data_IF_091366481347
#
_entry.id   IF_091366481347
#
_cell.length_a   1.000
_cell.length_b   1.000
_cell.length_c   1.000
_cell.angle_alpha   90.00
_cell.angle_beta   90.00
_cell.angle_gamma   90.00
#
_symmetry.space_group_name_H-M   'P 1'
#
loop_
_entity.id
_entity.type
_entity.pdbx_description
1 polymer ?
#
# COMPACT_ATOMS: atom_id res chain seq x y z
N UNK A 1 50.04 -41.73 -53.15
CA UNK A 1 49.08 -42.68 -54.09
C UNK A 1 48.08 -42.22 -53.97
N UNK A 2 47.17 -41.53 -54.63
CA UNK A 2 45.49 -41.20 -54.47
C UNK A 2 44.88 -42.57 -54.93
N UNK A 3 43.36 -42.96 -54.50
CA UNK A 3 42.59 -42.75 -54.96
C UNK A 3 41.36 -41.95 -54.63
N UNK A 4 40.40 -40.89 -55.64
CA UNK A 4 39.36 -40.02 -55.38
C UNK A 4 38.41 -41.09 -55.55
N UNK A 5 36.84 -41.16 -54.50
CA UNK A 5 35.74 -41.15 -55.05
C UNK A 5 34.63 -39.80 -54.92
N UNK A 6 34.48 -39.27 -55.96
CA UNK A 6 33.40 -38.25 -55.54
C UNK A 6 32.09 -38.57 -55.52
N UNK A 7 31.14 -38.01 -54.52
CA UNK A 7 29.59 -38.15 -54.64
C UNK A 7 29.01 -36.32 -54.24
N UNK A 8 28.67 -35.94 -55.04
CA UNK A 8 27.97 -34.96 -54.74
C UNK A 8 26.66 -34.88 -54.66
N UNK A 9 25.62 -34.34 -53.20
CA UNK A 9 24.56 -33.30 -53.33
C UNK A 9 24.29 -32.24 -52.36
N UNK A 10 24.16 -31.38 -53.12
CA UNK A 10 23.76 -29.75 -52.38
C UNK A 10 22.95 -29.56 -51.50
N UNK A 11 22.90 -28.73 -50.29
CA UNK A 11 21.95 -28.32 -49.45
C UNK A 11 22.40 -27.28 -48.31
N UNK A 12 22.33 -26.20 -48.87
CA UNK A 12 22.69 -24.82 -48.45
C UNK A 12 21.62 -24.26 -47.73
N UNK A 13 21.83 -24.75 -46.55
CA UNK A 13 20.65 -24.36 -45.38
C UNK A 13 21.15 -22.49 -44.82
N UNK A 14 20.59 -21.58 -45.66
CA UNK A 14 21.13 -20.06 -44.69
C UNK A 14 20.42 -20.12 -43.93
N UNK A 15 21.20 -20.05 -42.05
CA UNK A 15 20.06 -19.76 -41.18
C UNK A 15 19.70 -17.99 -41.38
N UNK A 16 18.22 -18.27 -41.68
CA UNK A 16 17.99 -16.65 -41.76
C UNK A 16 17.66 -15.86 -40.41
N UNK A 17 18.89 -15.33 -40.10
CA UNK A 17 19.08 -14.42 -38.87
C UNK A 17 17.61 -13.30 -39.11
N UNK A 18 16.67 -13.89 -38.15
CA UNK A 18 14.92 -13.44 -38.58
C UNK A 18 15.58 -11.99 -37.19
N UNK A 19 15.34 -10.69 -37.99
CA UNK A 19 15.39 -9.71 -36.51
C UNK A 19 13.74 -9.89 -36.12
N UNK A 20 13.64 -9.90 -34.92
CA UNK A 20 12.31 -9.80 -33.85
C UNK A 20 12.82 -9.75 -32.57
N UNK A 21 13.80 -8.48 -32.11
CA UNK A 21 14.60 -8.60 -30.56
C UNK A 21 14.89 -7.20 -31.45
N UNK A 22 14.09 -5.57 -31.27
CA UNK A 22 13.85 -4.17 -31.32
C UNK A 22 12.92 -3.47 -32.00
N UNK A 23 11.70 -3.90 -31.14
CA UNK A 23 10.33 -3.12 -31.32
C UNK A 23 9.71 -3.46 -30.26
N UNK A 24 9.80 -3.38 -29.14
CA UNK A 24 9.24 -3.35 -27.50
C UNK A 24 9.17 -1.79 -27.29
N UNK A 25 9.76 -0.86 -27.01
CA UNK A 25 9.41 0.41 -26.86
C UNK A 25 8.39 0.97 -27.83
N UNK A 26 7.50 0.36 -27.21
CA UNK A 26 6.11 1.13 -27.57
C UNK A 26 6.07 2.46 -27.39
N UNK A 27 6.41 3.50 -27.53
CA UNK A 27 5.91 4.96 -27.84
C UNK A 27 4.14 4.79 -27.54
N UNK A 28 3.82 4.68 -26.14
CA UNK A 28 2.34 5.15 -26.17
C UNK A 28 2.25 6.07 -26.88
N UNK A 29 1.31 6.29 -27.56
CA UNK A 29 0.41 7.99 -28.15
C UNK A 29 0.42 8.68 -27.12
N UNK A 30 0.64 9.76 -27.06
CA UNK A 30 1.03 11.09 -26.39
C UNK A 30 -1.19 11.03 -25.73
N UNK A 31 -2.45 10.77 -26.88
CA UNK A 31 -3.28 10.83 -26.11
C UNK A 31 -3.74 9.69 -25.51
N UNK A 32 -3.29 8.59 -25.15
CA UNK A 32 -3.53 7.51 -24.26
C UNK A 32 -3.30 7.98 -22.79
N UNK A 33 -2.01 8.60 -23.11
CA UNK A 33 -1.48 9.11 -21.32
C UNK A 33 -2.83 10.47 -21.05
N UNK A 34 -3.06 11.21 -21.85
CA UNK A 34 -3.76 12.11 -21.44
C UNK A 34 -4.86 11.93 -21.17
N UNK A 35 -5.51 10.65 -21.46
CA UNK A 35 -6.99 10.04 -21.38
C UNK A 35 -6.64 9.64 -20.04
N UNK A 36 -5.82 8.40 -19.99
CA UNK A 36 -5.85 7.57 -18.44
C UNK A 36 -5.61 8.82 -17.54
N UNK A 37 -4.68 10.03 -17.23
CA UNK A 37 -4.66 11.05 -16.53
C UNK A 37 -6.04 11.42 -16.13
N UNK A 38 -6.80 12.06 -17.49
CA UNK A 38 -7.72 12.08 -16.66
C UNK A 38 -8.85 11.61 -16.50
N UNK A 39 -9.30 10.45 -16.57
CA UNK A 39 -9.67 9.27 -16.28
C UNK A 39 -9.72 9.15 -14.24
N UNK A 40 -8.14 9.29 -13.99
CA UNK A 40 -7.49 9.32 -12.52
C UNK A 40 -7.89 10.19 -11.82
N UNK A 41 -7.75 11.64 -12.69
CA UNK A 41 -8.22 12.70 -12.33
C UNK A 41 -9.76 13.00 -11.29
N UNK A 42 -10.58 12.40 -12.70
CA UNK A 42 -12.10 12.42 -11.59
C UNK A 42 -12.71 11.42 -11.75
N UNK A 43 -11.60 10.32 -10.82
CA UNK A 43 -12.18 9.81 -10.02
C UNK A 43 -11.30 9.59 -8.59
N UNK A 44 -10.36 10.73 -8.20
CA UNK A 44 -9.77 11.44 -6.73
C UNK A 44 -11.10 12.32 -7.15
N UNK A 45 -11.37 13.10 -7.55
CA UNK A 45 -12.40 14.23 -7.76
C UNK A 45 -14.06 13.63 -6.64
N UNK A 46 -14.53 12.36 -7.39
CA UNK A 46 -15.36 11.62 -7.11
C UNK A 46 -15.37 11.12 -5.07
N UNK A 47 -13.94 10.63 -4.62
CA UNK A 47 -13.64 9.93 -3.67
C UNK A 47 -13.06 11.71 -2.67
N UNK A 48 -12.96 12.52 -3.23
CA UNK A 48 -12.61 13.69 -2.31
C UNK A 48 -13.73 14.82 -2.48
N UNK A 49 -15.29 14.25 -3.22
CA UNK A 49 -16.27 14.58 -2.71
C UNK A 49 -16.54 14.11 -1.61
N UNK A 50 -16.90 12.51 -1.68
CA UNK A 50 -17.46 11.89 -0.71
C UNK A 50 -16.79 12.03 0.97
N UNK A 51 -15.23 11.94 0.66
CA UNK A 51 -14.50 12.58 1.63
C UNK A 51 -14.87 14.42 2.37
N UNK A 52 -15.53 14.77 1.72
CA UNK A 52 -15.62 16.43 1.85
C UNK A 52 -17.69 16.05 2.68
N UNK A 53 -18.09 15.07 1.78
CA UNK A 53 -19.54 14.57 2.79
C UNK A 53 -19.26 14.21 4.25
N UNK A 54 -18.36 12.95 3.88
CA UNK A 54 -18.22 12.64 5.51
C UNK A 54 -17.44 13.80 6.21
N UNK A 55 -16.98 14.39 6.32
CA UNK A 55 -16.09 15.84 7.12
C UNK A 55 -16.92 16.80 7.50
N UNK A 56 -17.93 17.13 6.70
CA UNK A 56 -19.17 17.86 6.77
C UNK A 56 -20.11 16.95 7.54
N UNK A 57 -20.48 16.25 7.64
CA UNK A 57 -21.40 15.16 8.36
C UNK A 57 -21.07 14.68 9.66
N UNK A 58 -19.65 14.63 9.99
CA UNK A 58 -19.13 14.45 11.35
C UNK A 58 -18.55 15.60 12.09
N UNK A 59 -18.66 16.64 11.41
CA UNK A 59 -18.81 18.24 12.10
C UNK A 59 -20.03 19.05 11.89
N UNK A 60 -21.17 18.64 11.67
CA UNK A 60 -22.74 18.98 11.86
C UNK A 60 -22.76 18.58 13.59
N UNK A 61 -23.20 20.18 13.58
CA UNK A 61 -24.03 20.66 14.92
C UNK A 61 -25.71 20.27 15.09
N UNK A 62 -25.68 19.18 15.90
CA UNK A 62 -27.45 18.93 15.89
C UNK A 62 -28.28 20.32 16.07
N UNK A 63 -28.55 20.79 15.12
CA UNK A 63 -29.51 22.25 14.92
C UNK A 63 -30.72 21.92 15.36
N UNK A 64 -31.32 22.39 16.97
CA UNK A 64 -32.32 21.84 17.61
C UNK A 64 -33.47 22.53 17.22
N UNK A 65 -34.44 21.87 16.16
CA UNK A 65 -35.78 22.46 15.56
C UNK A 65 -36.38 21.34 16.47
N UNK A 66 -37.61 21.66 17.34
CA UNK A 66 -39.14 20.71 17.59
C UNK A 66 -39.35 20.64 16.37
N UNK A 67 -40.36 19.30 16.69
CA UNK A 67 -41.48 19.14 17.13
C UNK A 67 -41.49 17.30 17.03
N UNK A 68 -42.17 16.60 18.15
CA UNK A 68 -42.80 15.43 18.06
C UNK A 68 -42.75 13.75 17.44
N UNK A 69 -43.45 12.84 17.84
CA UNK A 69 -43.09 11.45 17.89
C UNK A 69 -43.01 11.06 16.45
N UNK A 70 -42.06 10.00 16.50
CA UNK A 70 -41.07 9.64 15.33
C UNK A 70 -39.53 10.24 15.36
N UNK A 71 -39.42 11.26 15.94
CA UNK A 71 -38.35 12.54 16.23
C UNK A 71 -37.56 11.12 17.19
N UNK A 72 -37.61 10.08 17.96
CA UNK A 72 -36.78 9.20 17.92
C UNK A 72 -35.81 8.33 17.64
N UNK A 73 -36.43 7.84 16.86
CA UNK A 73 -36.15 6.79 15.52
C UNK A 73 -34.80 7.73 14.88
N UNK A 74 -35.09 8.67 13.93
CA UNK A 74 -34.98 9.99 12.95
C UNK A 74 -33.61 10.22 13.78
N UNK A 75 -33.47 10.48 14.92
CA UNK A 75 -32.40 10.94 16.17
C UNK A 75 -31.35 10.24 15.70
N UNK A 76 -31.79 8.59 16.56
CA UNK A 76 -31.17 7.79 16.64
C UNK A 76 -30.19 6.96 15.34
N UNK A 77 -30.63 6.96 13.99
CA UNK A 77 -30.44 6.89 12.40
C UNK A 77 -29.69 8.10 12.33
N UNK A 78 -29.85 9.67 12.79
CA UNK A 78 -28.89 10.23 12.19
C UNK A 78 -27.26 10.52 13.27
N UNK A 79 -27.52 9.84 14.68
CA UNK A 79 -26.69 9.87 15.40
C UNK A 79 -25.33 8.98 15.01
N UNK A 80 -26.39 7.31 14.51
CA UNK A 80 -25.56 6.72 14.11
C UNK A 80 -24.72 6.81 12.72
N UNK A 81 -25.36 7.73 11.78
CA UNK A 81 -24.68 8.24 10.53
C UNK A 81 -23.23 9.02 10.84
N UNK A 82 -23.65 10.27 11.93
CA UNK A 82 -23.00 10.72 12.36
C UNK A 82 -21.63 10.66 13.12
N UNK A 83 -21.65 9.12 13.87
CA UNK A 83 -20.57 7.83 14.42
C UNK A 83 -20.23 7.28 13.98
N UNK A 84 -20.66 6.81 12.51
CA UNK A 84 -20.22 5.85 11.22
C UNK A 84 -19.43 7.00 10.29
N UNK A 85 -19.65 8.52 10.18
CA UNK A 85 -18.96 9.70 9.62
C UNK A 85 -17.62 9.38 10.33
N UNK A 86 -17.96 9.85 11.86
CA UNK A 86 -16.56 10.42 12.57
C UNK A 86 -15.55 9.20 12.70
N UNK A 87 -16.04 7.77 12.63
CA UNK A 87 -15.29 6.72 12.57
C UNK A 87 -14.40 6.66 11.40
N UNK A 88 -14.90 6.87 10.47
CA UNK A 88 -14.56 6.28 8.96
C UNK A 88 -13.28 7.66 8.58
N UNK A 89 -13.85 9.14 9.24
CA UNK A 89 -12.96 9.97 8.79
C UNK A 89 -11.61 9.99 10.15
N UNK A 90 -11.55 9.25 11.22
CA UNK A 90 -10.29 8.94 11.89
C UNK A 90 -9.77 8.07 11.29
N UNK A 91 -10.54 6.87 10.67
CA UNK A 91 -9.42 5.63 9.74
C UNK A 91 -9.14 6.59 8.39
N UNK A 92 -9.62 6.98 7.59
CA UNK A 92 -8.93 8.36 6.92
C UNK A 92 -7.64 8.82 7.74
N UNK A 93 -7.74 9.54 8.49
CA UNK A 93 -6.87 10.02 9.60
C UNK A 93 -5.26 9.12 9.47
N UNK A 94 -5.84 7.14 9.70
CA UNK A 94 -4.68 6.85 10.15
C UNK A 94 -4.30 6.23 9.09
N UNK A 95 -5.17 6.16 7.58
CA UNK A 95 -4.24 6.00 6.44
C UNK A 95 -3.65 6.82 6.30
N UNK A 96 -3.62 8.28 6.41
CA UNK A 96 -2.44 9.13 6.01
C UNK A 96 -1.67 9.32 6.98
N UNK A 97 -1.75 8.90 8.01
CA UNK A 97 -0.33 8.70 8.46
C UNK A 97 0.30 7.90 8.41
N UNK A 98 -0.29 6.57 8.48
CA UNK A 98 0.21 5.17 7.74
C UNK A 98 1.21 5.01 7.07
N UNK A 99 0.51 5.88 5.35
CA UNK A 99 1.08 6.31 3.80
C UNK A 99 2.55 7.02 4.54
N UNK A 100 2.47 7.84 5.51
CA UNK A 100 3.69 8.79 5.53
C UNK A 100 4.51 8.40 6.41
N UNK A 101 4.33 7.09 7.30
CA UNK A 101 5.00 5.91 7.85
C UNK A 101 5.49 4.76 6.94
N UNK A 102 5.19 4.51 6.10
CA UNK A 102 4.95 3.41 5.29
C UNK A 102 6.37 3.91 4.55
N UNK A 103 6.32 5.49 3.97
CA UNK A 103 7.57 5.78 2.81
C UNK A 103 8.50 5.88 3.94
N UNK A 104 8.21 6.30 5.08
CA UNK A 104 9.40 6.78 6.09
C UNK A 104 10.29 5.18 6.45
N UNK A 105 9.82 3.89 6.35
CA UNK A 105 10.21 2.72 6.44
C UNK A 105 11.14 2.74 5.38
N UNK A 106 10.23 2.60 4.19
CA UNK A 106 11.07 2.41 2.77
C UNK A 106 12.23 3.76 2.74
N UNK A 107 12.43 5.23 2.85
CA UNK A 107 13.61 5.93 3.29
C UNK A 107 14.44 5.57 4.27
N UNK A 108 13.84 4.99 5.36
CA UNK A 108 15.06 4.72 6.23
C UNK A 108 16.13 3.21 6.09
N UNK A 109 15.01 2.36 5.18
CA UNK A 109 16.08 0.72 4.46
C UNK A 109 17.04 1.26 3.77
N UNK A 110 16.77 2.43 2.81
CA UNK A 110 17.56 2.44 0.99
C UNK A 110 18.95 2.91 1.64
N UNK A 111 19.41 3.55 2.76
CA UNK A 111 20.80 3.93 2.93
C UNK A 111 21.65 2.61 3.50
N UNK A 112 20.81 1.56 3.90
CA UNK A 112 21.54 0.45 4.64
C UNK A 112 21.14 -0.70 3.90
N UNK A 113 20.39 -1.05 2.91
CA UNK A 113 20.32 -2.43 1.98
C UNK A 113 22.12 -2.70 1.47
N UNK A 114 22.24 -3.97 1.46
CA UNK A 114 22.80 -4.32 1.32
C UNK A 114 23.31 -4.75 -0.82
N UNK A 115 21.97 -5.60 -1.17
CA UNK A 115 22.16 -6.00 -2.72
C UNK A 115 21.63 -5.01 -3.36
N UNK A 116 21.82 -5.48 -4.49
CA UNK A 116 21.11 -4.67 -5.55
C UNK A 116 19.57 -5.12 -5.89
N UNK A 117 19.30 -6.17 -5.56
CA UNK A 117 17.87 -6.21 -5.43
C UNK A 117 16.97 -5.76 -4.05
N UNK A 118 17.45 -5.56 -3.36
CA UNK A 118 16.89 -5.38 -1.87
C UNK A 118 16.77 -3.59 -2.37
N UNK A 119 17.59 -3.06 -2.84
CA UNK A 119 17.63 -1.24 -3.66
C UNK A 119 16.64 -1.24 -3.97
N UNK A 120 16.59 -2.15 -5.67
CA UNK A 120 15.21 -2.15 -6.41
C UNK A 120 14.13 -2.26 -5.54
N UNK A 121 14.17 -2.83 -4.87
CA UNK A 121 12.54 -3.67 -4.40
C UNK A 121 12.18 -2.22 -3.32
N UNK A 122 13.27 -1.48 -2.39
CA UNK A 122 13.14 -0.28 -1.72
C UNK A 122 12.52 0.42 -2.56
N UNK A 123 12.91 1.14 -3.45
CA UNK A 123 13.08 2.32 -4.94
C UNK A 123 11.94 2.17 -5.21
N UNK A 124 11.14 0.87 -5.70
CA UNK A 124 9.86 0.59 -6.28
C UNK A 124 8.58 1.28 -5.06
N UNK A 125 9.18 0.45 -3.90
CA UNK A 125 8.36 0.65 -2.93
C UNK A 125 7.71 2.12 -2.78
N UNK A 126 9.28 3.03 -2.48
CA UNK A 126 8.77 4.21 -2.10
C UNK A 126 8.21 4.87 -3.11
N UNK A 127 7.96 4.26 -4.12
CA UNK A 127 7.40 5.27 -5.80
C UNK A 127 5.54 4.79 -5.41
N UNK A 128 5.54 3.62 -4.95
CA UNK A 128 4.19 3.50 -4.89
C UNK A 128 4.00 3.97 -3.48
N UNK A 129 4.43 3.63 -2.19
CA UNK A 129 3.74 4.33 -0.95
C UNK A 129 3.53 5.91 -1.51
N UNK A 130 4.70 6.71 -1.75
CA UNK A 130 4.63 7.81 -1.95
C UNK A 130 3.34 8.45 -2.78
N UNK A 131 2.59 7.33 -4.08
CA UNK A 131 1.52 7.65 -4.90
C UNK A 131 0.45 7.50 -3.77
N UNK A 132 0.48 6.35 -2.98
CA UNK A 132 -1.04 6.59 -1.73
C UNK A 132 -0.99 7.90 -1.12
N UNK A 133 0.43 7.77 -0.23
CA UNK A 133 0.42 9.86 0.50
C UNK A 133 -0.32 10.43 -0.41
N UNK A 134 0.04 10.69 -1.78
CA UNK A 134 -0.40 12.04 -2.17
C UNK A 134 -2.02 11.68 -2.40
N UNK A 135 -2.49 10.72 -2.57
CA UNK A 135 -3.69 10.41 -2.65
C UNK A 135 -4.66 10.84 -1.12
N UNK A 136 -4.21 10.37 0.11
CA UNK A 136 -4.57 11.01 1.03
C UNK A 136 -4.46 12.16 1.78
N UNK A 137 -3.07 13.08 1.00
CA UNK A 137 -2.90 14.18 1.15
C UNK A 137 -3.53 14.87 0.20
N UNK A 138 -4.27 14.58 -0.89
CA UNK A 138 -5.31 15.50 -0.93
C UNK A 138 -6.82 15.49 -0.64
N UNK A 139 -6.90 14.08 -0.57
CA UNK A 139 -8.36 13.50 0.57
C UNK A 139 -8.38 14.76 1.66
N UNK A 140 -7.42 14.61 2.55
CA UNK A 140 -7.59 15.24 3.79
C UNK A 140 -7.13 16.58 3.76
N UNK A 141 -7.80 17.42 4.28
CA UNK A 141 -7.09 18.99 4.84
C UNK A 141 -6.27 19.02 5.81
N UNK A 142 -5.15 19.48 6.06
CA UNK A 142 -4.17 19.64 7.05
C UNK A 142 -4.82 19.39 8.61
N UNK A 143 -6.17 20.31 8.87
CA UNK A 143 -6.90 20.52 9.71
C UNK A 143 -7.58 18.76 10.26
N UNK A 144 -7.71 18.04 9.53
CA UNK A 144 -8.23 16.53 9.63
C UNK A 144 -7.07 15.83 9.50
N UNK A 145 -5.58 15.72 9.57
CA UNK A 145 -3.89 15.14 9.68
C UNK A 145 -3.86 15.27 11.21
N UNK A 146 -3.42 13.99 11.47
CA UNK A 146 -2.75 13.61 12.81
C UNK A 146 -1.65 14.45 13.29
N UNK A 147 -1.48 15.75 13.90
CA UNK A 147 -0.41 16.13 14.62
C UNK A 147 0.80 15.63 14.50
N UNK A 148 0.82 14.29 15.32
CA UNK A 148 1.82 12.78 14.94
C UNK A 148 2.78 13.06 14.43
N UNK A 149 2.72 12.98 12.99
CA UNK A 149 3.23 12.66 11.78
C UNK A 149 4.73 12.89 12.09
N UNK A 150 5.75 13.71 12.82
CA UNK A 150 6.64 13.52 12.79
C UNK A 150 7.38 12.93 13.36
N UNK A 151 6.65 12.52 14.77
CA UNK A 151 6.76 11.10 14.86
C UNK A 151 6.70 9.40 14.50
N UNK A 152 5.78 9.40 13.74
CA UNK A 152 5.72 8.44 12.77
C UNK A 152 6.32 8.36 11.68
N UNK A 153 7.14 9.72 11.53
CA UNK A 153 8.40 9.22 10.18
C UNK A 153 9.57 8.94 11.13
N UNK A 154 9.78 9.10 12.69
CA UNK A 154 10.95 8.75 12.75
C UNK A 154 10.63 7.47 13.49
N UNK A 155 9.57 6.70 13.88
CA UNK A 155 9.30 5.46 14.03
C UNK A 155 9.45 4.89 12.79
N UNK A 156 8.64 5.09 11.82
CA UNK A 156 8.97 4.73 10.09
C UNK A 156 10.26 4.20 9.69
N UNK A 157 10.99 5.68 9.63
CA UNK A 157 12.16 5.52 9.37
C UNK A 157 13.15 4.26 10.12
N UNK A 158 13.39 4.30 11.44
CA UNK A 158 13.25 4.05 12.29
C UNK A 158 13.50 2.24 12.31
N UNK A 159 12.23 1.73 12.02
CA UNK A 159 11.57 0.37 11.29
C UNK A 159 12.35 -0.03 10.12
N UNK A 160 12.56 0.74 9.23
CA UNK A 160 13.40 0.61 7.95
C UNK A 160 14.87 0.34 8.48
N UNK A 161 15.34 1.32 9.10
CA UNK A 161 16.73 1.58 9.04
C UNK A 161 17.50 -0.05 9.96
N UNK A 162 17.12 -0.18 10.92
CA UNK A 162 17.51 -0.96 12.18
C UNK A 162 17.34 -2.76 11.61
N UNK A 163 16.30 -2.72 10.76
CA UNK A 163 16.37 -4.77 10.05
C UNK A 163 17.19 -4.43 8.78
N UNK A 164 17.34 -3.17 7.89
CA UNK A 164 18.55 -3.49 7.03
C UNK A 164 19.58 -3.54 7.01
N UNK A 165 20.42 -2.80 8.40
CA UNK A 165 21.66 -2.85 9.47
C UNK A 165 21.93 -4.25 9.41
N UNK A 166 20.76 -4.99 9.86
CA UNK A 166 21.25 -6.41 10.48
C UNK A 166 21.35 -7.24 8.98
N UNK A 167 20.63 -7.43 8.09
CA UNK A 167 20.39 -7.77 6.96
C UNK A 167 18.94 -7.40 5.63
N UNK A 168 19.23 -7.48 4.65
CA UNK A 168 18.12 -7.49 3.47
C UNK A 168 16.80 -8.42 3.77
N UNK A 169 17.67 -9.84 4.69
CA UNK A 169 16.33 -10.58 4.76
C UNK A 169 15.30 -9.93 5.82
N UNK A 170 16.02 -9.32 6.92
CA UNK A 170 15.49 -8.59 8.29
C UNK A 170 14.62 -7.88 7.62
N UNK A 171 14.91 -6.65 6.37
CA UNK A 171 14.18 -6.19 6.21
C UNK A 171 12.70 -6.31 5.33
N UNK A 172 13.05 -7.37 4.97
CA UNK A 172 11.57 -8.29 4.49
C UNK A 172 10.91 -8.83 4.92
N UNK A 173 11.54 -9.46 5.93
CA UNK A 173 10.62 -9.99 7.05
C UNK A 173 9.92 -8.74 8.17
N UNK A 174 10.27 -7.61 8.05
CA UNK A 174 9.62 -6.11 8.70
C UNK A 174 8.77 -5.91 7.89
N UNK A 175 9.43 -5.54 6.56
CA UNK A 175 7.70 -5.37 5.52
C UNK A 175 6.91 -6.55 5.35
N UNK A 176 6.89 -7.77 5.46
CA UNK A 176 5.91 -8.83 5.26
C UNK A 176 4.80 -8.57 7.01
N UNK A 177 5.76 -8.42 7.69
CA UNK A 177 5.33 -7.86 9.29
C UNK A 177 4.13 -6.77 9.52
N UNK A 178 4.82 -5.54 8.73
CA UNK A 178 4.14 -4.63 8.66
C UNK A 178 2.81 -4.20 7.80
N UNK A 179 3.08 -5.05 6.41
CA UNK A 179 1.99 -5.11 5.42
C UNK A 179 0.61 -6.36 5.53
N UNK A 180 1.52 -7.21 6.44
CA UNK A 180 0.26 -8.04 6.90
C UNK A 180 -0.65 -7.55 8.64
N UNK A 181 -0.08 -6.24 9.25
CA UNK A 181 -1.14 -5.95 9.50
C UNK A 181 -2.08 -4.78 8.77
N UNK A 182 -1.56 -4.07 8.21
CA UNK A 182 -1.77 -2.89 6.93
C UNK A 182 -3.35 -3.83 6.27
N UNK A 183 -3.01 -4.52 5.74
CA UNK A 183 -4.15 -5.71 5.20
C UNK A 183 -5.41 -5.78 6.21
N UNK A 184 -4.87 -6.21 7.42
CA UNK A 184 -5.58 -6.23 8.89
C UNK A 184 -6.61 -4.70 8.52
N UNK A 185 -6.03 -3.91 8.62
CA UNK A 185 -6.41 -2.71 9.11
C UNK A 185 -7.32 -2.30 8.07
N UNK A 186 -6.79 -2.61 6.84
CA UNK A 186 -7.60 -2.05 5.30
C UNK A 186 -8.96 -2.84 5.12
N UNK A 187 -8.77 -4.12 5.90
CA UNK A 187 -10.54 -4.78 6.22
C UNK A 187 -11.07 -4.39 6.77
N UNK A 188 -11.08 -4.20 8.19
CA UNK A 188 -11.19 -3.46 9.23
C UNK A 188 -12.50 -2.43 9.20
N UNK A 189 -11.82 -1.37 7.70
CA UNK A 189 -12.71 -0.52 6.88
C UNK A 189 -13.49 -0.59 6.12
N UNK A 190 -12.92 -1.27 5.26
CA UNK A 190 -13.55 -1.95 3.80
C UNK A 190 -15.17 -2.70 4.08
N UNK A 191 -15.01 -3.57 5.42
CA UNK A 191 -16.08 -4.32 5.40
C UNK A 191 -17.16 -3.88 6.08
N UNK A 192 -17.48 -2.53 7.02
CA UNK A 192 -18.16 -1.93 7.66
C UNK A 192 -18.95 -0.80 6.17
N UNK A 193 -17.97 -0.34 5.06
CA UNK A 193 -18.12 0.19 3.98
C UNK A 193 -18.91 -0.84 2.82
N UNK A 194 -18.34 -1.76 2.96
CA UNK A 194 -19.30 -3.14 2.01
C UNK A 194 -20.91 -3.17 2.89
N UNK A 195 -21.00 -3.59 4.20
CA UNK A 195 -21.88 -4.20 4.61
C UNK A 195 -22.87 -2.78 4.60
N UNK A 196 -22.20 -1.30 4.47
CA UNK A 196 -23.30 -0.56 4.55
C UNK A 196 -23.76 0.10 3.18
N UNK A 197 -22.65 0.22 1.87
CA UNK A 197 -23.10 0.31 0.76
C UNK A 197 -22.79 1.61 0.40
N UNK A 198 -22.38 3.21 1.56
CA UNK A 198 -22.29 3.73 1.94
C UNK A 198 -20.92 4.49 1.18
N UNK A 199 -20.15 5.28 0.51
CA UNK A 199 -19.04 5.90 -0.08
C UNK A 199 -18.52 4.79 -0.81
N UNK A 200 -18.97 4.36 -1.76
CA UNK A 200 -18.47 3.65 -2.63
C UNK A 200 -16.86 4.16 -3.54
N UNK A 201 -16.81 5.03 -3.55
CA UNK A 201 -15.62 5.45 -4.44
C UNK A 201 -14.55 5.83 -2.65
N UNK A 202 -14.74 6.02 -1.56
CA UNK A 202 -13.73 5.60 -0.66
C UNK A 202 -13.67 4.26 -0.35
N UNK A 203 -14.80 3.29 -0.69
CA UNK A 203 -14.98 2.44 -0.27
C UNK A 203 -13.61 1.85 -1.34
N UNK A 204 -13.60 1.86 -2.90
CA UNK A 204 -12.76 1.54 -3.76
C UNK A 204 -11.01 2.05 -3.54
N UNK A 205 -10.96 3.01 -3.38
CA UNK A 205 -10.15 3.91 -2.89
C UNK A 205 -9.25 2.98 -2.21
N UNK A 206 -9.41 2.39 -1.07
CA UNK A 206 -9.50 1.55 0.33
C UNK A 206 -8.45 0.15 -0.26
N UNK A 207 -10.19 -0.72 -1.21
CA UNK A 207 -9.42 -2.01 -1.67
C UNK A 207 -8.09 -1.89 -2.84
N UNK A 208 -8.23 -0.69 -3.28
CA UNK A 208 -7.22 -1.04 -4.84
C UNK A 208 -5.45 -0.38 -3.53
N UNK A 209 -5.58 0.20 -2.78
CA UNK A 209 -4.43 0.34 -1.57
C UNK A 209 -4.29 -0.91 -0.70
N UNK A 210 -5.20 -1.36 -0.70
CA UNK A 210 -5.21 -3.19 0.12
C UNK A 210 -4.80 -3.68 -1.00
N UNK A 211 -5.16 -3.70 -1.77
CA UNK A 211 -4.51 -5.26 -2.85
C UNK A 211 -3.41 -4.37 -3.41
N UNK A 212 -2.56 -3.36 -3.46
CA UNK A 212 -1.22 -3.04 -3.64
C UNK A 212 -0.55 -3.81 -2.10
N UNK A 213 -0.85 -3.37 -1.28
CA UNK A 213 -0.17 -3.92 -0.06
C UNK A 213 0.01 -5.35 0.09
N UNK A 214 -0.92 -5.74 -0.29
CA UNK A 214 -0.88 -7.39 -0.18
C UNK A 214 0.04 -7.82 -1.42
N UNK A 215 0.53 -7.33 -2.13
CA UNK A 215 1.49 -7.65 -3.30
C UNK A 215 2.74 -7.19 -2.53
N UNK A 216 2.43 -6.23 -1.67
CA UNK A 216 4.12 -5.20 -1.34
C UNK A 216 4.96 -6.79 -0.19
N UNK A 217 3.48 -6.85 0.89
CA UNK A 217 3.71 -8.44 1.47
C UNK A 217 4.09 -9.38 1.12
N UNK A 218 3.54 -9.61 0.01
CA UNK A 218 3.66 -10.97 -0.60
C UNK A 218 4.79 -10.98 -1.45
N UNK A 219 5.49 -9.83 -2.09
CA UNK A 219 6.99 -9.52 -2.67
C UNK A 219 8.11 -9.66 -1.53
N UNK A 220 7.61 -9.03 -0.25
CA UNK A 220 8.80 -9.63 0.52
C UNK A 220 8.46 -10.77 1.29
N UNK A 221 7.54 -11.63 1.41
CA UNK A 221 7.27 -13.02 1.87
C UNK A 221 8.43 -13.58 0.64
N UNK A 222 8.24 -13.55 -0.60
CA UNK A 222 8.76 -14.06 -1.53
C UNK A 222 10.18 -14.18 -1.08
N UNK A 223 10.92 -12.58 -1.03
CA UNK A 223 12.09 -13.02 -1.02
C UNK A 223 12.73 -13.17 0.52
N UNK A 224 11.96 -13.07 1.15
CA UNK A 224 12.32 -13.74 2.50
C UNK A 224 12.45 -15.44 3.07
N UNK A 225 11.75 -15.94 1.86
CA UNK A 225 10.88 -17.06 2.00
C UNK A 225 11.68 -18.19 0.76
N UNK A 226 12.24 -17.77 -0.14
CA UNK A 226 13.34 -18.23 -1.32
C UNK A 226 13.93 -19.33 -0.51
N UNK A 227 13.48 -20.43 -1.01
CA UNK A 227 14.35 -21.51 -0.87
C UNK A 227 15.98 -21.66 -1.53
N UNK A 228 16.41 -20.14 -1.68
CA UNK A 228 18.32 -20.51 -1.81
C UNK A 228 18.89 -21.30 -0.94
N UNK A 229 18.62 -22.28 -1.14
CA UNK A 229 19.75 -23.63 -0.62
C UNK A 229 20.34 -23.47 0.69
N UNK A 230 19.23 -23.45 1.81
CA UNK A 230 19.05 -22.89 3.09
C UNK A 230 18.42 -24.17 3.99
N UNK A 231 19.29 -24.96 4.68
CA UNK A 231 17.95 -25.14 5.72
C UNK A 231 16.50 -24.35 6.31
N UNK A 232 16.11 -25.12 6.54
CA UNK A 232 14.66 -24.48 7.67
C UNK A 232 15.60 -23.42 8.96
N UNK A 233 15.01 -22.22 8.78
CA UNK A 233 15.30 -21.64 9.87
C UNK A 233 15.23 -22.78 11.08
N UNK A 234 16.19 -22.31 11.86
CA UNK A 234 16.26 -22.94 13.07
C UNK A 234 14.70 -22.42 14.07
N UNK A 235 14.29 -23.37 15.07
CA UNK A 235 13.16 -23.35 16.03
C UNK A 235 13.33 -21.85 16.43
N UNK A 236 14.40 -21.73 17.00
CA UNK A 236 14.84 -20.09 17.73
C UNK A 236 14.76 -18.77 16.79
N UNK A 237 15.40 -19.26 15.51
CA UNK A 237 14.97 -18.21 14.67
C UNK A 237 13.34 -18.03 14.14
N UNK A 238 12.87 -18.89 14.40
CA UNK A 238 11.41 -18.54 13.66
C UNK A 238 10.34 -18.25 14.70
N UNK A 239 11.12 -18.37 16.29
CA UNK A 239 10.73 -17.94 17.69
C UNK A 239 11.04 -16.17 17.92
N UNK A 240 12.08 -16.02 17.51
CA UNK A 240 12.44 -14.78 16.80
C UNK A 240 11.80 -14.10 15.71
N UNK A 241 11.20 -14.28 14.71
CA UNK A 241 10.39 -13.74 13.78
C UNK A 241 9.12 -14.23 14.02
N UNK A 242 8.60 -14.86 15.25
CA UNK A 242 7.41 -14.82 15.47
C UNK A 242 7.06 -13.67 16.56
N UNK A 243 7.95 -13.20 17.39
CA UNK A 243 8.17 -12.19 18.67
C UNK A 243 7.99 -11.16 17.93
N UNK A 244 9.04 -10.64 17.17
CA UNK A 244 9.04 -9.08 16.05
C UNK A 244 7.90 -8.99 15.36
N UNK A 245 7.51 -9.95 14.61
CA UNK A 245 6.10 -9.78 14.31
C UNK A 245 4.89 -9.73 15.28
N UNK A 246 4.71 -10.38 16.29
CA UNK A 246 4.19 -9.59 17.50
C UNK A 246 4.02 -8.58 18.18
N UNK A 247 5.83 -7.74 18.13
CA UNK A 247 5.93 -6.49 18.13
C UNK A 247 5.32 -5.29 17.13
N UNK A 248 5.66 -5.58 15.90
CA UNK A 248 5.49 -4.94 15.20
C UNK A 248 3.54 -4.73 14.91
N UNK A 249 3.35 -5.80 15.09
CA UNK A 249 1.67 -5.90 15.11
C UNK A 249 1.32 -5.24 16.08
N UNK A 250 1.43 -5.03 17.49
CA UNK A 250 1.42 -4.84 18.39
C UNK A 250 1.64 -2.80 18.57
N UNK A 251 2.60 -2.65 17.84
CA UNK A 251 3.55 -1.23 18.06
C UNK A 251 2.59 -0.52 16.77
N UNK A 252 2.17 -1.32 15.90
CA UNK A 252 0.94 -0.32 14.27
C UNK A 252 0.08 -0.27 15.15
N UNK A 253 -0.87 -1.06 15.87
CA UNK A 253 -2.38 -0.99 16.68
C UNK A 253 -1.98 0.05 17.79
N UNK A 254 -1.09 0.20 18.75
CA UNK A 254 -1.15 1.82 19.60
C UNK A 254 -0.71 2.58 18.18
N UNK A 255 -0.02 2.66 17.47
CA UNK A 255 0.07 3.70 16.68
C UNK A 255 -1.22 4.53 15.93
N UNK A 256 -2.18 3.12 15.56
CA UNK A 256 -3.52 3.61 14.99
C UNK A 256 -4.35 4.19 15.80
N UNK A 257 -4.38 3.50 17.11
CA UNK A 257 -5.16 3.83 18.14
C UNK A 257 -4.62 5.21 18.75
N UNK A 258 -3.55 5.62 18.85
CA UNK A 258 -3.16 7.38 18.62
C UNK A 258 -3.35 8.12 18.05
N UNK A 259 -3.30 7.65 16.61
CA UNK A 259 -3.37 8.49 15.48
C UNK A 259 -5.32 9.02 15.36
N UNK A 260 -5.96 7.95 15.72
CA UNK A 260 -7.73 8.02 15.86
C UNK A 260 -7.85 9.49 17.06
N UNK A 261 -7.00 9.41 17.66
CA UNK A 261 -7.41 10.71 18.86
C UNK A 261 -7.11 11.91 18.92
N UNK A 262 -5.65 11.79 17.70
CA UNK A 262 -4.99 13.40 17.87
C UNK A 262 -4.73 13.85 16.36
#
# INVERSE_FOLDING_TARGET
MFPSLSTSIRGGVRARVGGRAARLLSSRPHSSLTHEMGRADRRLDKVKAEVDAVIALARSTSSRRREVEGRREVKQERHDEKEEARVLLSDLRTDHAGEYGAVAIYEGALPFVKSAAAKAFVKEHIDNERQHLRYFTHLLPPAERTSLLPLWKLAGWTLGALPSLISDRALFITIDAVESFVEEHYNEQINPLKKSGKYPAIRKLLEECCEDEVHHRDDARLRHSSPSSSPPPSPLLQGIEATWRAIVGGGSKGAVTLSRWM
#
